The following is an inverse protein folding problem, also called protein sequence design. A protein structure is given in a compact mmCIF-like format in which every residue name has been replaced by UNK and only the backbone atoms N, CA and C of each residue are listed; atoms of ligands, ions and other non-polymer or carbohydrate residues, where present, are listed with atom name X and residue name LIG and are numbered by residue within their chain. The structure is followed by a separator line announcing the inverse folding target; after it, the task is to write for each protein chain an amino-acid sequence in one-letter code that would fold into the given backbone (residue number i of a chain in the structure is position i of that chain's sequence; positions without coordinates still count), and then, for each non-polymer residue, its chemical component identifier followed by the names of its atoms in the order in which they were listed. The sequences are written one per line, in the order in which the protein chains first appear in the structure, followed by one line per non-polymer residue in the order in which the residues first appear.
data_IF_900111419922
#
_entry.id   IF_900111419922
#
_cell.length_a   1.000
_cell.length_b   1.000
_cell.length_c   1.000
_cell.angle_alpha   90.00
_cell.angle_beta   90.00
_cell.angle_gamma   90.00
#
_symmetry.space_group_name_H-M   'P 1'
#
loop_
_entity.id
_entity.type
_entity.pdbx_description
1 polymer ?
#
# COMPACT_ATOMS: atom_id res chain seq x y z
N UNK A 1 5.59 -10.15 -6.81
CA UNK A 1 5.30 -9.03 -5.89
C UNK A 1 6.01 -8.14 -5.90
N UNK A 2 5.98 -6.81 -5.39
CA UNK A 2 6.69 -5.68 -5.26
C UNK A 2 6.26 -5.40 -3.74
N UNK A 3 7.93 -4.81 -3.60
CA UNK A 3 7.69 -4.36 -2.41
C UNK A 3 8.70 -3.11 -2.13
N UNK A 4 8.11 -2.24 -1.20
CA UNK A 4 8.33 -1.15 -1.29
C UNK A 4 8.80 -0.38 0.20
N UNK A 5 9.84 -0.51 0.60
CA UNK A 5 10.65 -0.13 1.87
C UNK A 5 10.81 1.30 1.88
N UNK A 6 11.42 1.80 3.14
CA UNK A 6 11.80 3.44 3.71
C UNK A 6 11.57 3.63 4.45
N UNK A 7 12.04 4.91 4.92
CA UNK A 7 12.05 5.25 6.49
C UNK A 7 10.94 6.04 6.56
N UNK A 8 9.99 6.66 7.91
CA UNK A 8 9.31 7.42 7.95
C UNK A 8 9.59 8.59 7.09
N UNK A 9 8.36 9.01 6.14
CA UNK A 9 8.31 10.02 5.32
C UNK A 9 9.26 9.87 3.90
N UNK A 10 9.43 8.78 3.63
CA UNK A 10 9.98 8.41 2.56
C UNK A 10 9.72 8.46 1.14
N UNK A 11 8.27 8.58 0.84
CA UNK A 11 7.23 8.95 0.34
C UNK A 11 6.57 7.69 -0.32
N UNK A 12 6.74 6.61 0.08
CA UNK A 12 6.12 5.18 -0.10
C UNK A 12 4.56 5.51 -0.18
N UNK A 13 3.87 6.29 0.56
CA UNK A 13 2.73 6.07 0.20
C UNK A 13 2.25 7.28 -1.09
N UNK A 14 2.85 8.64 -1.15
CA UNK A 14 3.04 8.89 -2.61
C UNK A 14 3.45 7.89 -3.60
N UNK A 15 4.53 6.90 -3.84
CA UNK A 15 4.44 6.03 -4.82
C UNK A 15 3.69 5.23 -4.67
N UNK A 16 2.68 4.35 -3.92
CA UNK A 16 1.64 3.61 -4.07
C UNK A 16 0.58 4.54 -4.88
N UNK A 17 0.22 5.68 -4.35
CA UNK A 17 -0.99 6.49 -4.95
C UNK A 17 -0.66 6.41 -6.58
N UNK A 18 0.65 6.81 -6.93
CA UNK A 18 1.31 6.78 -8.56
C UNK A 18 1.26 5.49 -9.15
N UNK A 19 1.73 4.46 -8.38
CA UNK A 19 0.97 3.12 -9.02
C UNK A 19 -0.24 2.95 -9.08
N UNK A 20 -1.44 3.35 -7.79
CA UNK A 20 -2.59 2.72 -8.31
C UNK A 20 -3.06 3.58 -9.41
N UNK A 21 -2.84 5.05 -9.37
CA UNK A 21 -3.18 5.52 -10.61
C UNK A 21 -2.89 5.01 -11.92
N UNK A 22 -1.41 4.86 -12.26
CA UNK A 22 -1.01 4.42 -13.11
C UNK A 22 -1.82 2.96 -13.71
N UNK A 23 -2.38 2.36 -13.05
CA UNK A 23 -2.19 0.83 -13.60
C UNK A 23 -3.86 0.04 -13.21
N UNK A 24 -4.77 1.67 -12.40
CA UNK A 24 -6.13 1.21 -11.99
C UNK A 24 -6.16 0.32 -11.14
N UNK A 25 -5.58 -0.16 -10.04
CA UNK A 25 -5.43 -1.29 -8.93
C UNK A 25 -5.79 -0.32 -7.69
N UNK A 26 -6.92 -0.38 -6.71
CA UNK A 26 -7.01 -0.75 -5.54
C UNK A 26 -6.24 -0.48 -4.66
N UNK A 27 -6.11 0.29 -3.29
CA UNK A 27 -5.19 0.24 -2.07
C UNK A 27 -6.14 -0.12 -1.22
N UNK A 28 -5.88 -1.19 -0.77
CA UNK A 28 -6.18 -2.11 0.52
C UNK A 28 -5.56 -1.52 1.55
N UNK A 29 -6.31 -0.77 2.76
CA UNK A 29 -6.34 -0.20 3.99
C UNK A 29 -7.17 -0.67 5.18
N UNK A 30 -6.56 -0.23 6.47
CA UNK A 30 -6.95 -1.18 7.10
C UNK A 30 -8.20 -0.08 8.09
N UNK A 31 -8.30 1.28 7.36
CA UNK A 31 -10.18 1.59 8.09
C UNK A 31 -10.42 2.35 7.15
N UNK A 32 -11.84 2.91 6.86
CA UNK A 32 -12.86 3.87 5.91
C UNK A 32 -11.73 5.32 6.41
N UNK A 33 -11.50 5.60 7.54
CA UNK A 33 -10.84 7.11 7.89
C UNK A 33 -9.91 7.04 6.87
N UNK A 34 -9.11 5.30 6.83
CA UNK A 34 -7.80 5.72 5.94
C UNK A 34 -7.93 5.69 4.33
N UNK A 35 -9.08 5.23 4.30
CA UNK A 35 -9.33 5.26 3.00
C UNK A 35 -9.70 7.08 2.31
N UNK A 36 -10.33 7.11 3.02
CA UNK A 36 -10.90 8.89 3.01
C UNK A 36 -9.09 9.58 2.85
N UNK A 37 -8.59 9.99 3.93
CA UNK A 37 -7.34 10.23 3.80
C UNK A 37 -6.10 9.86 2.29
N UNK A 38 -6.49 8.66 1.99
CA UNK A 38 -5.86 8.16 0.80
C UNK A 38 -6.21 9.27 -0.14
N UNK A 39 -8.06 9.36 -0.45
CA UNK A 39 -8.12 9.95 -1.62
C UNK A 39 -7.95 11.57 -1.57
N UNK A 40 -7.84 11.99 -0.59
CA UNK A 40 -7.12 13.70 -0.13
C UNK A 40 -5.74 13.85 -0.33
N UNK A 41 -5.38 12.68 -0.45
CA UNK A 41 -3.82 12.71 -0.77
C UNK A 41 -3.31 12.72 -1.75
N UNK A 42 -4.34 11.47 -2.69
CA UNK A 42 -4.23 11.54 -4.23
C UNK A 42 -4.51 12.82 -4.87
N UNK A 43 -5.59 13.36 -4.64
CA UNK A 43 -6.02 15.10 -4.92
C UNK A 43 -4.85 15.75 -4.83
N UNK A 44 -4.43 16.18 -3.77
CA UNK A 44 -3.52 16.69 -3.51
C UNK A 44 -2.33 16.81 -4.05
N UNK A 45 -2.08 15.68 -5.02
CA UNK A 45 -0.85 15.04 -5.99
C UNK A 45 -1.15 14.84 -6.97
N UNK A 46 -2.82 15.22 -7.74
CA UNK A 46 -3.21 15.36 -8.98
C UNK A 46 -3.31 13.90 -9.13
N UNK A 47 -3.37 13.03 -8.38
CA UNK A 47 -3.64 11.35 -9.22
C UNK A 47 -5.06 11.48 -9.05
N UNK A 48 -5.54 10.70 -10.10
CA UNK A 48 -6.89 9.80 -10.23
C UNK A 48 -7.00 8.42 -9.83
N UNK A 49 -7.03 7.93 -8.51
CA UNK A 49 -7.01 6.65 -8.13
C UNK A 49 -8.45 5.88 -8.34
N UNK A 50 -8.39 4.80 -8.38
CA UNK A 50 -10.11 4.07 -8.10
C UNK A 50 -9.75 4.36 -6.61
N UNK A 51 -11.03 3.87 -6.06
CA UNK A 51 -11.22 3.97 -4.98
C UNK A 51 -10.72 2.87 -4.14
N UNK A 52 -9.79 3.68 -2.85
CA UNK A 52 -9.65 2.37 -1.84
C UNK A 52 -10.23 1.60 -0.99
N UNK A 53 -9.66 0.72 -0.54
CA UNK A 53 -10.76 -0.39 0.45
C UNK A 53 -10.33 -1.10 1.06
N UNK A 54 -11.30 -1.48 2.13
CA UNK A 54 -11.27 -1.76 3.81
C UNK A 54 -11.03 -3.65 3.32
N UNK A 55 -10.52 -4.31 4.02
CA UNK A 55 -10.91 -5.52 4.18
C UNK A 55 -12.84 -6.33 3.67
N UNK A 56 -13.13 -5.46 4.66
CA UNK A 56 -14.58 -5.42 4.32
C UNK A 56 -15.39 -5.33 3.56
N UNK A 57 -14.61 -4.42 2.21
CA UNK A 57 -14.86 -4.16 0.85
C UNK A 57 -14.55 -5.05 0.01
N UNK A 58 -13.85 -6.27 0.19
CA UNK A 58 -13.26 -7.19 -0.79
C UNK A 58 -14.15 -8.13 -0.70
N UNK A 59 -14.02 -8.48 -2.61
CA UNK A 59 -15.44 -9.35 -2.67
C UNK A 59 -14.66 -10.15 -4.27
N UNK A 60 -15.19 -11.30 -4.37
CA UNK A 60 -14.97 -11.94 -5.59
C UNK A 60 -14.26 -11.48 -6.88
N UNK A 61 -14.67 -10.03 -7.13
CA UNK A 61 -14.30 -9.43 -8.02
C UNK A 61 -13.10 -8.66 -8.38
N UNK A 62 -12.87 -8.68 -6.82
CA UNK A 62 -11.34 -7.93 -6.50
C UNK A 62 -9.66 -9.26 -6.80
N UNK A 63 -9.81 -8.86 -7.99
CA UNK A 63 -8.14 -10.08 -8.30
C UNK A 63 -6.58 -9.47 -7.61
N UNK A 64 -6.84 -7.96 -7.32
CA UNK A 64 -5.22 -7.58 -7.20
C UNK A 64 -5.26 -6.19 -6.50
N UNK A 65 -4.75 -5.98 -5.09
CA UNK A 65 -5.13 -4.74 -4.81
C UNK A 65 -3.16 -4.14 -4.52
N UNK A 66 -2.79 -3.44 -4.06
CA UNK A 66 -1.96 -2.54 -3.26
C UNK A 66 -1.93 -2.80 -2.19
N UNK A 67 -0.94 -2.83 -0.55
CA UNK A 67 -1.33 -2.41 0.61
C UNK A 67 -0.46 -1.29 0.98
N UNK A 68 -0.93 0.00 1.40
CA UNK A 68 -0.20 1.30 2.37
C UNK A 68 -0.18 0.40 3.61
N UNK A 69 1.20 0.92 4.37
CA UNK A 69 1.52 0.92 5.59
C UNK A 69 0.92 -1.44 5.98
N UNK A 70 1.28 -2.16 5.73
CA UNK A 70 0.91 -3.27 5.60
C UNK A 70 1.33 -3.84 7.44
N UNK A 71 2.11 -3.18 8.42
CA UNK A 71 2.08 -3.55 9.60
C UNK A 71 0.75 -2.98 10.28
N UNK A 72 0.56 -1.50 9.63
CA UNK A 72 -1.03 -1.73 10.48
C UNK A 72 -2.22 -1.98 9.76
N UNK A 73 -2.17 -2.92 8.46
CA UNK A 73 -3.14 -3.50 8.20
C UNK A 73 -3.36 -4.72 8.77
N UNK A 74 -1.84 -5.48 9.31
CA UNK A 74 -1.89 -6.26 9.99
C UNK A 74 -2.06 -6.31 11.61
N UNK A 75 -2.20 -5.55 12.16
CA UNK A 75 -2.11 -4.97 13.44
C UNK A 75 -4.09 -4.83 13.62
N UNK A 76 -4.40 -4.13 12.29
CA UNK A 76 -6.16 -4.14 12.32
C UNK A 76 -6.78 -5.26 12.50
N UNK A 77 -5.92 -6.18 11.78
CA UNK A 77 -6.81 -7.93 11.61
C UNK A 77 -6.22 -9.01 12.89
N UNK A 78 -5.74 -8.66 13.54
CA UNK A 78 -4.79 -9.66 14.51
C UNK A 78 -5.00 -8.87 15.71
N UNK A 79 -5.74 -9.84 16.82
CA UNK A 79 -5.61 -8.62 18.50
C UNK A 79 -4.29 -8.94 19.27
N UNK A 80 -3.29 -9.51 18.37
CA UNK A 80 -1.87 -9.73 18.22
C UNK A 80 -0.86 -8.82 18.17
N UNK A 81 0.09 -8.53 18.78
CA UNK A 81 1.49 -8.22 17.55
C UNK A 81 1.72 -9.19 17.15
N UNK A 82 2.37 -8.59 15.83
CA UNK A 82 2.98 -9.59 14.94
C UNK A 82 4.55 -9.28 15.55
N UNK A 83 5.59 -10.25 15.48
CA UNK A 83 7.05 -10.42 16.06
C UNK A 83 7.74 -10.50 14.30
N UNK A 84 7.63 -11.60 14.07
CA UNK A 84 8.10 -11.81 12.53
C UNK A 84 7.37 -12.58 11.35
N UNK A 85 7.52 -12.47 10.39
CA UNK A 85 7.09 -12.89 8.95
C UNK A 85 7.74 -12.83 8.12
N UNK A 86 7.19 -14.54 7.36
CA UNK A 86 8.05 -14.80 6.15
C UNK A 86 7.36 -14.84 4.90
N UNK A 87 7.87 -14.81 3.68
CA UNK A 87 7.22 -14.47 2.55
C UNK A 87 7.77 -15.65 1.63
N UNK A 88 7.74 -16.32 0.39
CA UNK A 88 8.14 -16.88 -0.79
C UNK A 88 8.44 -15.89 -1.58
N UNK A 89 9.72 -15.88 -2.05
CA UNK A 89 10.28 -14.85 -2.89
C UNK A 89 9.96 -15.47 -4.54
N UNK A 90 8.99 -15.28 -5.37
CA UNK A 90 8.68 -15.60 -7.00
C UNK A 90 9.79 -14.69 -7.65
N UNK A 91 9.85 -15.20 -8.61
CA UNK A 91 11.12 -14.71 -9.49
C UNK A 91 10.76 -13.10 -9.48
N UNK A 92 9.58 -12.83 -10.13
CA UNK A 92 9.64 -11.31 -10.66
C UNK A 92 9.29 -10.59 -9.24
N UNK A 93 9.75 -11.22 -8.47
CA UNK A 93 9.63 -10.12 -7.16
C UNK A 93 10.84 -8.94 -6.55
N UNK A 94 10.18 -7.66 -6.95
CA UNK A 94 11.48 -6.22 -6.87
C UNK A 94 10.71 -6.05 -5.45
N UNK A 95 12.37 -5.49 -4.91
CA UNK A 95 12.28 -4.65 -3.30
C UNK A 95 12.59 -3.42 -3.88
N UNK A 96 12.08 -2.01 -3.38
CA UNK A 96 12.03 -1.22 -3.57
C UNK A 96 12.44 -0.59 -2.69
N UNK A 97 13.83 -0.23 -2.41
CA UNK A 97 14.33 0.90 -1.33
C UNK A 97 14.42 2.52 -1.63
N UNK A 98 13.00 2.94 -0.55
CA UNK A 98 13.32 4.52 -1.48
C UNK A 98 13.96 5.28 -0.36
N UNK A 99 15.12 4.71 -0.20
CA UNK A 99 16.02 5.75 1.15
C UNK A 99 17.29 5.84 0.16
N UNK A 100 17.56 4.61 -0.48
CA UNK A 100 18.97 4.79 -1.66
C UNK A 100 18.78 5.37 -2.65
N UNK A 101 17.31 5.77 -3.35
CA UNK A 101 16.97 6.13 -4.41
C UNK A 101 17.16 8.11 -4.40
N UNK A 102 16.92 8.55 -2.92
CA UNK A 102 17.61 9.68 -2.62
C UNK A 102 19.14 10.40 -2.53
N UNK A 103 19.91 9.20 -2.66
CA UNK A 103 21.26 9.46 -3.00
C UNK A 103 22.42 9.81 -4.59
N UNK A 104 21.46 10.35 -5.29
CA UNK A 104 22.04 10.86 -6.29
C UNK A 104 21.90 12.26 -6.91
#
# INVERSE_FOLDING_TARGET
MNIIIGSPSSGKTKRILELSAKNNIPILCESKYRVERLIVKAHGYGYKIPRPLTVEDLNENVEVVYVDAIDRLLASLLPCKIDTFTFNKEENCKIVDLDEVTTK
#
